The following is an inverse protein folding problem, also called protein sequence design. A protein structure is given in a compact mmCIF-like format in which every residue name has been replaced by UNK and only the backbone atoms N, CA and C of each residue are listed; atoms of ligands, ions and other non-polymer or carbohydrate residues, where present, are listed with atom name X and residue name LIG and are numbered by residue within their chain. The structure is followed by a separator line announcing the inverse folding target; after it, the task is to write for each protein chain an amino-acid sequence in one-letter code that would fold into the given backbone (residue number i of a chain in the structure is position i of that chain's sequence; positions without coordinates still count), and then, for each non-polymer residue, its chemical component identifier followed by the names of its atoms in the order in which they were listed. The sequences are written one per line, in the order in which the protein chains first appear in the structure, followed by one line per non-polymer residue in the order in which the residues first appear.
data_IF_806310164988
#
_entry.id   IF_806310164988
#
_cell.length_a   1.000
_cell.length_b   1.000
_cell.length_c   1.000
_cell.angle_alpha   90.00
_cell.angle_beta   90.00
_cell.angle_gamma   90.00
#
_symmetry.space_group_name_H-M   'P 1'
#
loop_
_entity.id
_entity.type
_entity.pdbx_description
1 polymer ?
#
# COMPACT_ATOMS: atom_id res chain seq x y z
N UNK A 1 -5.44 53.43 -27.29
CA UNK A 1 -4.24 52.82 -26.80
C UNK A 1 -4.55 52.04 -26.14
N UNK A 2 -4.94 50.27 -26.30
CA UNK A 2 -4.85 49.67 -25.54
C UNK A 2 -3.94 49.31 -24.08
N UNK A 3 -3.89 48.61 -23.16
CA UNK A 3 -3.62 47.90 -23.04
C UNK A 3 -4.97 46.48 -22.68
N UNK A 4 -5.10 45.49 -23.40
CA UNK A 4 -5.79 44.17 -22.73
C UNK A 4 -4.70 43.56 -21.26
N UNK A 5 -5.93 43.65 -20.93
CA UNK A 5 -5.28 42.87 -20.07
C UNK A 5 -5.46 40.86 -19.94
N UNK A 6 -4.63 40.28 -20.78
CA UNK A 6 -5.33 39.10 -21.14
C UNK A 6 -5.33 38.43 -19.69
N UNK A 7 -6.56 37.70 -19.22
CA UNK A 7 -6.55 36.34 -18.07
C UNK A 7 -5.45 35.42 -18.45
N UNK A 8 -3.76 35.31 -18.28
CA UNK A 8 -2.97 34.26 -19.10
C UNK A 8 -3.93 33.29 -18.10
N UNK A 9 -3.62 31.98 -19.15
CA UNK A 9 -3.94 30.80 -19.31
C UNK A 9 -2.84 30.06 -17.93
N UNK A 10 -3.98 29.59 -17.00
CA UNK A 10 -3.61 28.53 -16.05
C UNK A 10 -2.70 27.84 -16.82
N UNK A 11 -1.26 27.82 -16.55
CA UNK A 11 -0.78 26.15 -16.85
C UNK A 11 -0.84 25.52 -16.61
N UNK A 12 -0.74 24.25 -17.29
CA UNK A 12 -1.33 22.59 -16.78
C UNK A 12 -1.01 23.15 -15.59
N UNK A 13 -1.70 22.73 -14.40
CA UNK A 13 -0.60 22.34 -12.99
C UNK A 13 -0.17 21.09 -13.20
N UNK A 14 1.38 20.98 -13.43
CA UNK A 14 1.86 19.61 -13.27
C UNK A 14 1.60 19.15 -12.49
N UNK A 15 0.66 17.69 -13.25
CA UNK A 15 0.26 16.99 -11.83
C UNK A 15 1.05 16.11 -10.70
N UNK A 16 1.39 16.60 -9.75
CA UNK A 16 2.77 16.14 -8.95
C UNK A 16 2.24 14.30 -9.11
N UNK A 17 3.49 13.95 -9.47
CA UNK A 17 3.22 12.50 -9.75
C UNK A 17 3.87 11.62 -8.44
N UNK A 18 2.95 10.97 -8.14
CA UNK A 18 3.51 10.17 -7.02
C UNK A 18 3.92 8.68 -7.03
N UNK A 19 4.78 8.01 -6.67
CA UNK A 19 5.55 6.83 -6.67
C UNK A 19 5.02 6.29 -5.51
N UNK A 20 4.05 4.43 -5.47
CA UNK A 20 4.03 4.25 -4.54
C UNK A 20 4.43 2.56 -4.69
N UNK A 21 4.89 2.54 -3.99
CA UNK A 21 5.87 0.67 -3.98
C UNK A 21 5.02 -0.23 -2.81
N UNK A 22 4.64 -1.03 -3.70
CA UNK A 22 3.31 -2.30 -2.65
C UNK A 22 4.36 -3.25 -2.17
N UNK A 23 4.64 -3.90 -1.11
CA UNK A 23 5.27 -4.67 -0.75
C UNK A 23 4.55 -5.93 -0.70
N UNK A 24 4.67 -7.36 -1.18
CA UNK A 24 3.59 -8.20 -1.04
C UNK A 24 4.33 -9.26 -0.65
N UNK A 25 3.99 -10.25 0.56
CA UNK A 25 4.65 -11.23 1.20
C UNK A 25 3.52 -12.68 1.15
N UNK A 26 4.12 -13.92 1.27
CA UNK A 26 3.34 -14.79 1.62
C UNK A 26 2.38 -15.23 2.61
N UNK A 27 1.50 -14.85 2.17
CA UNK A 27 -0.52 -14.60 2.92
C UNK A 27 -1.37 -14.86 1.71
N UNK A 28 -2.55 -15.27 2.01
CA UNK A 28 -3.30 -15.83 1.21
C UNK A 28 -4.51 -14.36 1.03
N UNK A 29 -4.25 -13.40 1.55
CA UNK A 29 -4.72 -12.26 1.51
C UNK A 29 -3.45 -11.62 0.22
N UNK A 30 -2.52 -12.20 -0.22
CA UNK A 30 -2.03 -11.42 -1.59
C UNK A 30 -2.56 -12.11 -2.80
N UNK A 31 -3.94 -12.48 -2.83
CA UNK A 31 -4.93 -13.20 -4.08
C UNK A 31 -5.57 -11.51 -3.99
N UNK A 32 -5.69 -10.49 -3.53
CA UNK A 32 -6.34 -9.18 -2.99
C UNK A 32 -5.40 -8.08 -4.01
N UNK A 33 -4.15 -8.75 -4.45
CA UNK A 33 -2.98 -8.07 -4.91
C UNK A 33 -3.40 -7.46 -5.96
N UNK A 34 -4.07 -7.84 -7.48
CA UNK A 34 -4.93 -7.68 -8.47
C UNK A 34 -5.70 -6.18 -8.08
N UNK A 35 -6.60 -6.51 -6.95
CA UNK A 35 -7.64 -5.71 -6.87
C UNK A 35 -6.99 -4.55 -6.33
N UNK A 36 -6.44 -4.33 -5.52
CA UNK A 36 -5.37 -3.42 -5.10
C UNK A 36 -4.39 -2.65 -5.86
N UNK A 37 -3.88 -2.91 -6.98
CA UNK A 37 -3.25 -2.47 -7.95
C UNK A 37 -3.83 -1.83 -8.90
N UNK A 38 -5.18 -2.60 -8.94
CA UNK A 38 -5.98 -1.67 -9.69
C UNK A 38 -6.56 -0.04 -9.03
N UNK A 39 -7.21 -0.49 -7.81
CA UNK A 39 -8.04 0.65 -7.49
C UNK A 39 -7.11 1.94 -6.88
N UNK A 40 -5.46 1.16 -6.91
CA UNK A 40 -4.64 2.18 -7.04
C UNK A 40 -4.24 2.98 -8.35
N UNK A 41 -4.33 2.36 -9.19
CA UNK A 41 -3.81 2.86 -10.47
C UNK A 41 -5.43 3.73 -11.30
N UNK A 42 -6.80 4.10 -10.53
CA UNK A 42 -7.35 4.93 -10.54
C UNK A 42 -7.20 6.27 -9.81
N UNK A 43 -6.28 6.01 -9.08
CA UNK A 43 -6.27 7.44 -8.36
C UNK A 43 -4.74 8.43 -9.44
N UNK A 44 -5.20 9.72 -10.20
CA UNK A 44 -4.35 9.91 -10.78
C UNK A 44 -3.10 10.93 -10.24
N UNK A 45 -2.16 10.41 -11.20
CA UNK A 45 -0.68 11.38 -11.06
C UNK A 45 -0.03 9.89 -10.29
N UNK A 46 -0.40 8.78 -9.89
CA UNK A 46 0.36 7.61 -8.72
C UNK A 46 1.02 6.71 -9.79
N UNK A 47 2.13 6.59 -10.05
CA UNK A 47 2.59 4.91 -10.16
C UNK A 47 3.21 4.43 -9.17
N UNK A 48 2.81 3.58 -9.53
CA UNK A 48 3.03 2.00 -8.67
C UNK A 48 3.85 0.98 -9.38
N UNK A 49 4.32 0.77 -8.03
CA UNK A 49 5.34 -0.85 -8.12
C UNK A 49 5.10 -1.65 -7.60
N UNK A 50 5.66 -3.00 -7.73
CA UNK A 50 5.24 -4.16 -6.78
C UNK A 50 6.71 -4.91 -6.57
N UNK A 51 6.72 -5.48 -5.15
CA UNK A 51 7.64 -5.93 -5.01
C UNK A 51 6.93 -7.24 -4.09
N UNK A 52 7.36 -8.48 -4.79
CA UNK A 52 6.50 -9.50 -4.11
C UNK A 52 7.40 -10.72 -3.60
N UNK A 53 7.25 -11.50 -2.64
CA UNK A 53 7.96 -12.46 -2.31
C UNK A 53 7.67 -13.94 -3.40
N UNK A 54 8.99 -14.68 -2.97
CA UNK A 54 8.47 -15.85 -4.07
C UNK A 54 7.22 -16.51 -3.60
N UNK A 55 7.01 -16.90 -2.18
CA UNK A 55 5.92 -17.41 -1.59
C UNK A 55 4.83 -16.66 -1.82
N UNK A 56 4.62 -14.93 -2.22
CA UNK A 56 3.42 -14.81 -2.61
C UNK A 56 3.56 -14.74 -3.71
N UNK A 57 3.55 -15.02 -4.95
CA UNK A 57 3.48 -15.75 -6.19
C UNK A 57 2.15 -16.89 -6.47
N UNK A 58 2.81 -17.61 -5.16
CA UNK A 58 1.74 -18.76 -5.05
C UNK A 58 0.39 -18.19 -5.02
N UNK A 59 0.05 -17.12 -4.90
CA UNK A 59 -1.67 -16.85 -4.68
C UNK A 59 -2.14 -15.69 -5.43
N UNK A 60 -1.43 -15.43 -6.63
CA UNK A 60 -1.84 -14.89 -7.35
C UNK A 60 -0.89 -14.98 -8.78
N UNK A 61 -1.44 -14.37 -10.19
CA UNK A 61 -0.54 -14.72 -11.51
C UNK A 61 -0.13 -13.16 -11.72
N UNK A 62 0.94 -13.26 -11.91
CA UNK A 62 2.31 -11.79 -12.38
C UNK A 62 1.57 -11.28 -13.39
N UNK A 63 0.77 -12.12 -14.85
CA UNK A 63 -0.28 -11.34 -15.57
C UNK A 63 -1.45 -10.19 -15.23
N UNK A 64 -1.35 -10.72 -14.18
CA UNK A 64 -3.39 -9.85 -13.36
C UNK A 64 -2.80 -8.83 -12.81
N UNK A 65 -0.76 -8.55 -13.08
CA UNK A 65 -0.91 -6.94 -11.97
C UNK A 65 -0.33 -6.40 -13.21
N UNK A 66 -0.87 -5.48 -14.00
CA UNK A 66 -0.40 -4.57 -15.02
C UNK A 66 0.66 -3.90 -14.44
N UNK A 67 2.07 -4.03 -13.45
CA UNK A 67 2.51 -2.64 -13.00
C UNK A 67 4.12 -3.26 -13.09
N UNK A 68 5.25 -2.94 -12.90
CA UNK A 68 6.42 -2.99 -13.03
C UNK A 68 6.40 -4.05 -11.64
N UNK A 69 6.85 -5.59 -11.25
CA UNK A 69 6.72 -6.74 -10.52
C UNK A 69 8.10 -7.10 -10.40
N UNK A 70 8.66 -6.49 -9.13
CA UNK A 70 10.24 -7.06 -8.88
C UNK A 70 9.82 -8.32 -7.44
N UNK A 71 11.13 -9.20 -8.14
CA UNK A 71 10.98 -10.39 -7.09
C UNK A 71 11.80 -10.59 -6.37
N UNK A 72 12.05 -11.75 -6.01
CA UNK A 72 13.34 -12.60 -4.28
C UNK A 72 14.77 -11.75 -5.25
N UNK A 73 14.02 -12.44 -6.52
CA UNK A 73 15.91 -12.12 -7.50
C UNK A 73 16.77 -10.72 -6.93
N UNK A 74 15.22 -10.29 -7.14
CA UNK A 74 15.14 -8.42 -7.45
C UNK A 74 15.65 -8.04 -6.18
N UNK A 75 14.72 -8.14 -4.73
CA UNK A 75 14.60 -7.95 -3.28
C UNK A 75 15.96 -8.19 -2.48
N UNK A 76 16.64 -9.46 -3.39
CA UNK A 76 17.86 -9.48 -2.00
C UNK A 76 19.35 -8.42 -2.76
N UNK A 77 18.87 -7.92 -3.55
CA UNK A 77 20.06 -6.53 -3.92
C UNK A 77 19.17 -5.53 -3.56
N UNK A 78 18.45 -5.02 -2.73
CA UNK A 78 17.80 -4.35 -2.68
C UNK A 78 16.81 -3.62 -1.59
N UNK A 79 17.04 -4.72 0.19
CA UNK A 79 16.77 -4.20 1.13
C UNK A 79 15.79 -3.12 1.48
N UNK A 80 14.87 -3.49 0.65
CA UNK A 80 14.18 -2.30 0.37
C UNK A 80 13.42 -1.28 1.71
N UNK A 81 12.93 -2.20 2.53
CA UNK A 81 12.81 -1.50 4.04
C UNK A 81 13.91 -0.81 5.15
N UNK A 82 14.58 -1.98 4.96
CA UNK A 82 15.91 -1.49 5.58
C UNK A 82 16.47 -0.44 5.17
N UNK A 83 16.69 0.00 4.21
CA UNK A 83 17.38 0.79 3.29
C UNK A 83 16.53 2.06 3.09
N UNK A 84 15.07 2.05 3.39
CA UNK A 84 13.45 2.59 3.51
C UNK A 84 14.08 3.95 4.55
N UNK A 85 14.04 5.35 3.83
CA UNK A 85 14.16 6.71 4.37
C UNK A 85 12.75 6.70 5.40
N UNK A 86 13.01 7.05 6.55
CA UNK A 86 12.07 7.20 7.56
C UNK A 86 11.16 8.12 7.75
N UNK A 87 11.51 9.25 6.57
CA UNK A 87 10.67 10.51 6.88
C UNK A 87 9.85 10.06 5.08
N UNK A 88 10.10 9.19 4.73
CA UNK A 88 8.69 9.12 3.57
C UNK A 88 7.53 7.96 4.80
N UNK A 89 6.27 7.78 4.52
CA UNK A 89 5.28 6.72 4.57
C UNK A 89 5.46 5.58 4.87
N UNK A 90 5.56 4.89 5.35
CA UNK A 90 5.10 3.49 5.24
C UNK A 90 4.65 2.80 6.17
N UNK A 91 3.28 2.14 5.59
CA UNK A 91 2.20 1.63 6.24
C UNK A 91 2.61 -0.04 5.64
N UNK A 92 2.07 -0.48 6.69
CA UNK A 92 2.14 -2.20 6.87
C UNK A 92 0.66 -2.56 7.37
N UNK A 93 0.00 -4.17 6.64
CA UNK A 93 -1.16 -4.75 6.80
C UNK A 93 -0.85 -6.01 7.13
N UNK A 94 -0.98 -6.26 8.37
CA UNK A 94 -0.64 -7.49 8.73
C UNK A 94 -1.75 -8.38 8.49
N UNK A 95 -1.29 -9.69 7.96
CA UNK A 95 -2.61 -10.64 7.25
C UNK A 95 -2.19 -12.03 7.65
N UNK A 96 -2.86 -12.65 8.69
CA UNK A 96 -2.30 -14.00 9.60
C UNK A 96 -3.28 -14.69 9.92
N UNK A 97 -3.37 -16.42 10.36
CA UNK A 97 -4.24 -16.74 11.01
C UNK A 97 -4.31 -16.07 12.22
N UNK A 98 -5.36 -15.90 13.32
CA UNK A 98 -6.12 -15.90 14.63
C UNK A 98 -5.24 -16.15 15.57
N UNK A 99 -4.19 -17.84 15.46
CA UNK A 99 -3.56 -17.88 16.57
C UNK A 99 -1.86 -17.45 16.52
N UNK A 100 -1.38 -16.66 14.43
CA UNK A 100 -0.68 -16.26 15.11
C UNK A 100 -0.38 -14.69 15.30
N UNK A 101 -1.79 -14.28 15.00
CA UNK A 101 -1.70 -12.67 15.38
C UNK A 101 -1.95 -12.47 16.62
N UNK A 102 -2.73 -13.04 17.86
CA UNK A 102 -2.74 -13.50 19.08
C UNK A 102 -1.18 -13.91 19.98
N UNK A 103 -0.64 -14.53 19.14
CA UNK A 103 0.56 -14.80 19.75
C UNK A 103 1.45 -13.74 20.14
N UNK A 104 2.46 -13.73 21.43
CA UNK A 104 2.94 -12.49 21.94
C UNK A 104 3.94 -12.02 21.18
N UNK A 105 4.81 -12.80 20.47
CA UNK A 105 5.84 -11.87 19.19
C UNK A 105 5.13 -11.12 18.33
N UNK A 106 4.12 -11.52 18.09
CA UNK A 106 3.64 -10.25 16.85
C UNK A 106 2.96 -9.34 17.62
N UNK A 107 2.64 -9.30 18.53
CA UNK A 107 2.20 -7.97 19.58
C UNK A 107 3.93 -7.11 19.61
N UNK A 108 4.89 -7.80 20.16
CA UNK A 108 6.26 -7.60 20.36
C UNK A 108 6.79 -6.53 19.13
N UNK A 109 6.64 -8.02 17.55
CA UNK A 109 6.78 -7.33 16.46
C UNK A 109 6.08 -5.80 15.64
N UNK A 110 5.40 -6.36 16.28
CA UNK A 110 3.93 -4.96 15.55
C UNK A 110 4.54 -3.49 16.43
N UNK A 111 4.42 -3.74 17.97
CA UNK A 111 4.95 -2.35 18.76
C UNK A 111 6.24 -1.97 17.86
N UNK A 112 7.01 -2.67 17.83
CA UNK A 112 8.24 -2.59 17.51
C UNK A 112 8.28 -1.40 16.23
N UNK A 113 7.71 -2.01 15.04
CA UNK A 113 7.32 -1.22 13.86
C UNK A 113 7.24 0.04 13.45
N UNK A 114 5.96 0.06 14.75
CA UNK A 114 5.19 0.99 15.04
C UNK A 114 6.25 2.53 15.80
N UNK A 115 7.22 1.76 16.51
CA UNK A 115 8.13 2.71 17.07
C UNK A 115 9.31 3.13 16.43
N UNK A 116 9.77 2.47 15.38
CA UNK A 116 10.34 3.14 13.64
C UNK A 116 9.37 3.91 13.26
N UNK A 117 7.95 4.41 13.70
CA UNK A 117 7.15 5.02 13.04
C UNK A 117 6.66 4.95 11.59
N UNK A 118 6.40 3.41 11.54
CA UNK A 118 5.77 2.42 10.54
C UNK A 118 4.14 2.50 10.99
N UNK A 119 3.53 2.93 9.72
CA UNK A 119 1.84 3.31 10.45
C UNK A 119 1.05 1.58 10.56
N UNK A 120 0.40 1.25 11.40
CA UNK A 120 0.12 0.11 11.24
C UNK A 120 -1.45 0.27 10.22
N UNK A 121 -2.11 -0.10 9.32
CA UNK A 121 -3.63 -0.29 9.10
C UNK A 121 -3.85 -2.04 9.57
N UNK A 122 -4.87 -1.95 10.18
CA UNK A 122 -4.75 -3.20 11.49
C UNK A 122 -6.15 -4.11 10.54
N UNK A 123 -5.47 -5.58 11.31
CA UNK A 123 -6.52 -6.63 10.82
C UNK A 123 -7.59 -6.48 10.90
N UNK A 124 -8.62 -7.01 10.44
CA UNK A 124 -10.32 -6.91 10.51
C UNK A 124 -10.40 -8.47 11.51
N UNK A 125 -11.18 -8.64 12.01
CA UNK A 125 -11.90 -10.02 12.17
C UNK A 125 -12.96 -10.27 11.03
N UNK A 126 -12.89 -11.28 10.61
CA UNK A 126 -13.53 -12.50 9.91
C UNK A 126 -13.96 -13.32 10.08
N UNK A 127 -15.78 -13.93 9.78
CA UNK A 127 -16.36 -15.59 10.21
C UNK A 127 -15.79 -16.11 9.79
N UNK A 128 -15.01 -17.58 10.29
CA UNK A 128 -14.57 -18.87 10.00
C UNK A 128 -15.46 -19.85 9.45
N UNK A 129 -15.16 -20.70 9.06
CA UNK A 129 -16.01 -21.72 8.48
C UNK A 129 -16.59 -22.45 9.58
N UNK A 130 -16.01 -22.25 10.76
CA UNK A 130 -16.66 -23.07 11.66
C UNK A 130 -17.60 -22.17 12.77
N UNK A 131 -18.18 -20.36 12.34
CA UNK A 131 -18.75 -19.41 13.06
C UNK A 131 -18.12 -18.81 13.71
N UNK A 132 -17.15 -19.32 14.36
CA UNK A 132 -16.25 -18.00 15.17
C UNK A 132 -15.55 -17.12 14.07
N UNK A 133 -15.53 -15.87 15.02
CA UNK A 133 -15.09 -14.52 14.20
C UNK A 133 -13.44 -14.94 14.73
N UNK A 134 -12.51 -14.88 13.78
CA UNK A 134 -10.97 -14.65 13.62
C UNK A 134 -10.61 -13.16 13.55
N UNK A 135 -9.92 -12.77 14.49
CA UNK A 135 -8.86 -11.57 14.04
C UNK A 135 -7.60 -12.08 13.11
N UNK A 136 -7.10 -11.03 12.58
CA UNK A 136 -5.78 -11.31 11.44
C UNK A 136 -5.88 -11.80 10.09
N UNK A 137 -7.21 -11.31 9.57
CA UNK A 137 -7.52 -11.12 8.46
C UNK A 137 -7.08 -9.47 7.92
N UNK A 138 -6.45 -9.67 6.59
CA UNK A 138 -6.25 -8.27 6.00
C UNK A 138 -6.82 -6.95 6.13
N UNK A 139 -6.80 -5.84 6.20
CA UNK A 139 -7.87 -5.09 5.88
C UNK A 139 -8.49 -5.18 4.73
N UNK A 140 -9.73 -4.57 4.44
CA UNK A 140 -10.46 -4.37 3.22
C UNK A 140 -9.50 -3.62 2.00
N UNK A 141 -9.13 -3.92 0.99
CA UNK A 141 -8.22 -2.94 0.03
C UNK A 141 -8.82 -1.40 0.27
N UNK A 142 -9.95 -1.44 -0.07
CA UNK A 142 -10.45 0.48 0.01
C UNK A 142 -9.83 0.72 1.33
N UNK A 143 -10.16 0.44 2.63
CA UNK A 143 -9.59 1.24 3.56
C UNK A 143 -7.65 1.20 3.24
N UNK A 144 -7.15 0.08 2.95
CA UNK A 144 -5.72 0.45 2.15
C UNK A 144 -5.88 1.97 1.40
N UNK A 145 -6.32 1.89 0.03
CA UNK A 145 -6.82 2.77 -0.62
C UNK A 145 -6.77 4.39 -0.45
N UNK A 146 -7.65 4.34 1.11
CA UNK A 146 -8.49 5.51 1.44
C UNK A 146 -7.15 5.89 2.14
N UNK A 147 -6.25 4.89 3.01
CA UNK A 147 -5.37 5.77 3.91
C UNK A 147 -4.18 6.01 2.86
N UNK A 148 -3.79 5.57 1.63
CA UNK A 148 -3.25 6.07 0.42
C UNK A 148 -3.46 7.24 0.43
N UNK A 149 -5.02 7.58 0.07
CA UNK A 149 -5.08 8.82 -0.58
C UNK A 149 -5.20 10.27 0.39
N UNK A 150 -5.69 9.41 1.72
CA UNK A 150 -5.21 10.92 2.90
C UNK A 150 -3.84 11.21 2.91
N UNK A 151 -2.70 10.49 2.95
CA UNK A 151 -1.23 10.51 2.80
C UNK A 151 -1.50 11.51 1.51
N UNK A 152 -1.25 10.96 0.15
CA UNK A 152 -1.41 11.82 -0.43
C UNK A 152 -1.58 13.35 -0.87
N UNK A 153 -3.34 13.66 -0.19
CA UNK A 153 -3.55 14.65 0.43
C UNK A 153 -2.76 15.66 0.89
N UNK A 154 -1.81 15.15 2.27
CA UNK A 154 -1.03 15.59 3.00
C UNK A 154 -0.34 16.10 2.48
N UNK A 155 0.31 15.58 1.77
CA UNK A 155 1.85 16.05 1.04
C UNK A 155 1.91 16.73 -0.56
N UNK A 156 0.13 16.55 -1.16
CA UNK A 156 -0.01 17.08 -1.92
C UNK A 156 -0.77 18.30 -2.20
N UNK A 157 -2.11 18.73 -1.27
CA UNK A 157 -2.25 19.41 -1.22
C UNK A 157 -3.43 19.83 -2.12
N UNK A 158 -4.01 17.98 -2.47
CA UNK A 158 -5.44 17.56 -3.05
C UNK A 158 -6.75 18.57 -2.54
N UNK A 159 -6.83 19.43 -3.40
CA UNK A 159 -8.90 20.03 -2.86
C UNK A 159 -9.50 19.00 -3.37
N UNK A 160 -10.27 17.96 -3.19
CA UNK A 160 -11.59 17.61 -3.68
C UNK A 160 -12.26 18.74 -3.98
N UNK A 161 -12.93 18.58 -5.59
CA UNK A 161 -13.82 19.93 -5.68
C UNK A 161 -15.28 18.68 -5.63
#
# INVERSE_FOLDING_TARGET
MEPQASCSAAGPLMERKFHVLVGVTGSVAALKLPLLVSQLLDIPGLEVAVVTTERAKHFYSPQDVPVTLYSDADEWETCVIRAWDRSKPLFFCPAMNTAMWEHPITAQQVDQLKAFGYVEIPCVAKKLVCGDQGLGAMAEVGTIVDKVKEVLCQHGGFQQN
#
